data_IF_921775995223
#
_entry.id   IF_921775995223
#
_cell.length_a   1.000
_cell.length_b   1.000
_cell.length_c   1.000
_cell.angle_alpha   90.00
_cell.angle_beta   90.00
_cell.angle_gamma   90.00
#
_symmetry.space_group_name_H-M   'P 1'
#
loop_
_entity.id
_entity.type
_entity.pdbx_description
1 polymer ?
#
# COMPACT_ATOMS: atom_id res chain seq x y z
N UNK A 1 -54.46 4.14 30.35
CA UNK A 1 -54.22 4.48 28.75
C UNK A 1 -53.02 5.98 28.71
N UNK A 2 -53.31 6.66 29.97
CA UNK A 2 -51.87 7.73 29.88
C UNK A 2 -50.39 7.08 29.78
N UNK A 3 -50.09 6.03 30.44
CA UNK A 3 -48.83 5.73 30.60
C UNK A 3 -48.02 4.93 29.74
N UNK A 4 -49.30 4.54 28.42
CA UNK A 4 -48.73 4.16 27.34
C UNK A 4 -48.36 4.95 25.97
N UNK A 5 -49.60 6.37 26.26
CA UNK A 5 -49.07 6.99 24.94
C UNK A 5 -47.51 8.04 25.78
N UNK A 6 -47.08 8.31 26.95
CA UNK A 6 -45.72 8.62 27.45
C UNK A 6 -44.75 7.59 27.23
N UNK A 7 -44.87 6.46 26.95
CA UNK A 7 -43.87 5.58 26.99
C UNK A 7 -43.43 5.52 25.24
N UNK A 8 -44.75 5.47 24.76
CA UNK A 8 -44.35 5.67 22.75
C UNK A 8 -43.30 6.86 22.80
N UNK A 9 -44.00 8.53 23.60
CA UNK A 9 -43.67 9.31 23.19
C UNK A 9 -41.65 9.11 23.30
N UNK A 10 -41.55 8.95 24.72
CA UNK A 10 -39.99 8.62 25.12
C UNK A 10 -39.24 7.99 24.04
N UNK A 11 -39.92 6.64 23.48
CA UNK A 11 -39.17 5.47 23.06
C UNK A 11 -38.82 6.60 21.66
N UNK A 12 -40.26 7.53 20.79
CA UNK A 12 -39.97 8.24 19.57
C UNK A 12 -38.64 8.99 19.58
N UNK A 13 -38.20 9.66 20.47
CA UNK A 13 -37.52 10.81 21.12
C UNK A 13 -36.47 10.26 21.26
N UNK A 14 -35.93 9.12 21.95
CA UNK A 14 -34.89 8.31 22.37
C UNK A 14 -34.43 7.90 20.81
N UNK A 15 -35.64 7.27 20.06
CA UNK A 15 -34.93 6.65 18.41
C UNK A 15 -33.85 7.61 17.50
N UNK A 16 -35.15 8.96 17.08
CA UNK A 16 -33.99 9.85 16.83
C UNK A 16 -33.29 10.38 17.30
N UNK A 17 -32.98 10.61 18.56
CA UNK A 17 -31.31 10.88 19.39
C UNK A 17 -31.03 9.81 18.98
N UNK A 18 -30.67 8.16 18.64
CA UNK A 18 -29.79 7.72 18.47
C UNK A 18 -29.42 7.46 16.84
N UNK A 19 -30.94 7.96 16.20
CA UNK A 19 -30.15 7.78 14.84
C UNK A 19 -29.34 8.68 14.30
N UNK A 20 -29.63 10.34 15.00
CA UNK A 20 -28.85 11.01 14.49
C UNK A 20 -27.18 10.96 14.79
N UNK A 21 -27.37 10.98 16.50
CA UNK A 21 -25.96 9.81 17.08
C UNK A 21 -25.09 9.18 15.97
N UNK A 22 -25.68 8.09 14.85
CA UNK A 22 -25.22 7.19 15.31
C UNK A 22 -24.61 8.18 13.28
N UNK A 23 -25.92 8.75 12.85
CA UNK A 23 -25.46 9.34 11.83
C UNK A 23 -24.29 10.04 11.37
N UNK A 24 -24.22 11.16 12.94
CA UNK A 24 -22.82 11.88 12.69
C UNK A 24 -21.76 11.45 12.81
N UNK A 25 -22.21 10.27 13.78
CA UNK A 25 -20.63 9.04 13.55
C UNK A 25 -20.03 8.63 12.29
N UNK A 26 -20.95 8.52 11.78
CA UNK A 26 -20.92 7.44 10.52
C UNK A 26 -20.51 9.16 9.17
N UNK A 27 -21.00 9.79 9.01
CA UNK A 27 -20.08 11.00 8.62
C UNK A 27 -19.32 11.31 9.01
N UNK A 28 -18.35 11.28 10.79
CA UNK A 28 -17.16 11.66 10.87
C UNK A 28 -16.30 10.58 10.89
N UNK A 29 -16.56 9.08 10.29
CA UNK A 29 -15.76 8.25 9.72
C UNK A 29 -15.37 8.35 8.46
N UNK A 30 -16.73 8.56 7.91
CA UNK A 30 -16.27 8.67 6.14
C UNK A 30 -15.56 10.38 5.90
N UNK A 31 -15.86 11.25 6.53
CA UNK A 31 -14.64 12.41 6.38
C UNK A 31 -13.04 11.99 6.66
N UNK A 32 -13.52 11.30 7.71
CA UNK A 32 -11.47 10.50 8.75
C UNK A 32 -11.21 10.14 7.48
N UNK A 33 -11.87 8.68 6.88
CA UNK A 33 -11.11 7.97 5.90
C UNK A 33 -10.94 8.88 4.77
N UNK A 34 -11.62 9.50 4.10
CA UNK A 34 -11.62 10.57 2.93
C UNK A 34 -10.24 11.25 3.07
N UNK A 35 -10.09 11.87 4.38
CA UNK A 35 -8.47 12.80 4.66
C UNK A 35 -7.79 11.77 4.72
N UNK A 36 -7.97 10.60 5.54
CA UNK A 36 -6.17 9.62 5.04
C UNK A 36 -6.51 9.49 4.38
N UNK A 37 -7.35 8.79 3.36
CA UNK A 37 -6.88 8.76 1.55
C UNK A 37 -6.50 9.37 0.93
N UNK A 38 -7.14 10.71 0.89
CA UNK A 38 -6.29 11.99 0.17
C UNK A 38 -5.13 12.94 0.81
N UNK A 39 -4.45 12.44 1.91
CA UNK A 39 -3.20 12.09 2.20
C UNK A 39 -2.46 10.91 1.79
N UNK A 40 -2.85 9.86 1.76
CA UNK A 40 -1.96 8.80 1.78
C UNK A 40 -1.59 8.89 -0.26
N UNK A 41 -2.91 9.59 -0.85
CA UNK A 41 -2.76 9.95 -2.76
C UNK A 41 -1.85 10.95 -2.97
N UNK A 42 -1.30 11.44 -2.22
CA UNK A 42 -0.80 13.25 -2.29
C UNK A 42 0.74 12.76 -1.34
N UNK A 43 0.61 11.93 -0.75
CA UNK A 43 2.28 11.63 -0.02
C UNK A 43 2.24 10.61 -1.44
N UNK A 44 1.91 9.22 -1.78
CA UNK A 44 2.43 9.12 -3.44
C UNK A 44 2.56 9.54 -4.33
N UNK A 45 2.23 10.16 -4.73
CA UNK A 45 2.13 11.77 -6.07
C UNK A 45 3.47 12.47 -5.32
N UNK A 46 3.69 12.62 -4.85
CA UNK A 46 4.87 13.74 -3.99
C UNK A 46 5.80 12.90 -4.06
N UNK A 47 5.97 11.48 -3.91
CA UNK A 47 6.98 10.60 -3.56
C UNK A 47 7.16 10.24 -4.47
N UNK A 48 6.65 10.01 -5.48
CA UNK A 48 7.08 9.39 -6.90
C UNK A 48 7.45 10.46 -7.74
N UNK A 49 6.81 11.74 -7.85
CA UNK A 49 7.52 12.94 -8.05
C UNK A 49 8.96 13.61 -7.65
N UNK A 50 8.94 13.14 -6.53
CA UNK A 50 10.23 13.24 -5.90
C UNK A 50 11.61 12.53 -6.26
N UNK A 51 10.86 11.45 -6.17
CA UNK A 51 11.89 10.24 -7.10
C UNK A 51 11.96 10.62 -8.37
N UNK A 52 11.08 11.12 -9.27
CA UNK A 52 11.66 11.33 -10.49
C UNK A 52 12.48 12.07 -10.83
N UNK A 53 12.24 13.53 -9.75
CA UNK A 53 12.98 14.92 -9.63
C UNK A 53 14.46 14.34 -8.82
N UNK A 54 15.00 13.34 -8.04
CA UNK A 54 15.84 13.42 -7.41
C UNK A 54 16.67 12.14 -8.78
N UNK A 55 15.65 11.33 -8.99
CA UNK A 55 16.36 10.78 -10.34
C UNK A 55 16.61 11.21 -11.79
N UNK A 56 16.45 13.08 -11.95
CA UNK A 56 16.60 13.73 -12.73
C UNK A 56 18.09 14.28 -12.52
N UNK A 57 18.33 14.99 -11.18
CA UNK A 57 18.76 15.69 -10.37
C UNK A 57 19.78 14.25 -10.26
N UNK A 58 20.29 13.46 -10.09
CA UNK A 58 21.43 12.44 -9.63
C UNK A 58 21.24 11.66 -11.26
N UNK A 59 20.68 11.99 -12.21
CA UNK A 59 20.29 11.23 -13.94
C UNK A 59 20.51 12.38 -14.86
N UNK A 60 20.75 13.99 -14.86
CA UNK A 60 20.90 14.78 -15.82
C UNK A 60 22.99 14.94 -15.54
N UNK A 61 23.44 13.76 -15.48
CA UNK A 61 24.65 12.87 -16.11
C UNK A 61 24.71 11.62 -16.60
N UNK A 62 23.60 11.35 -16.84
CA UNK A 62 23.60 9.67 -17.03
C UNK A 62 22.03 9.58 -17.96
N UNK A 63 22.40 9.57 -19.18
CA UNK A 63 21.64 8.82 -20.34
C UNK A 63 21.86 7.37 -20.09
N UNK A 64 22.24 6.52 -19.20
CA UNK A 64 22.81 5.60 -18.59
C UNK A 64 21.42 5.04 -17.45
N UNK A 65 21.17 5.96 -17.19
CA UNK A 65 20.14 5.62 -16.08
C UNK A 65 18.81 4.96 -16.58
N UNK A 66 18.36 4.55 -17.83
CA UNK A 66 17.70 3.62 -18.24
C UNK A 66 18.02 2.13 -17.93
N UNK A 67 19.22 1.83 -17.39
CA UNK A 67 19.64 0.57 -17.49
C UNK A 67 19.71 0.00 -15.79
N UNK A 68 19.34 1.13 -15.18
CA UNK A 68 19.35 0.86 -13.49
C UNK A 68 18.26 0.45 -13.02
N UNK A 69 16.79 0.66 -13.50
CA UNK A 69 15.84 -0.14 -12.93
C UNK A 69 14.90 -1.47 -13.49
N UNK A 70 16.22 -1.12 -15.23
CA UNK A 70 16.19 -2.99 -15.17
C UNK A 70 16.87 -3.31 -14.66
N UNK A 71 17.89 -3.34 -14.18
CA UNK A 71 18.96 -4.22 -13.37
C UNK A 71 18.39 -4.74 -11.80
N UNK A 72 17.59 -3.33 -11.51
CA UNK A 72 16.75 -3.42 -10.12
C UNK A 72 15.94 -4.39 -9.83
N UNK A 73 14.60 -4.10 -11.24
CA UNK A 73 13.99 -5.32 -11.12
C UNK A 73 14.32 -6.68 -11.47
N UNK A 74 14.91 -6.90 -12.23
CA UNK A 74 15.95 -8.58 -12.47
C UNK A 74 16.58 -8.83 -11.05
N UNK A 75 17.30 -8.08 -10.32
CA UNK A 75 17.74 -8.94 -8.97
C UNK A 75 16.92 -8.77 -8.32
N UNK A 76 15.37 -7.98 -8.26
CA UNK A 76 15.14 -8.97 -7.07
C UNK A 76 13.96 -9.96 -7.58
N UNK A 77 13.54 -10.18 -8.88
CA UNK A 77 12.97 -11.58 -9.21
C UNK A 77 13.95 -12.53 -8.93
N UNK A 78 15.22 -12.36 -9.49
CA UNK A 78 16.47 -13.60 -9.14
C UNK A 78 16.98 -13.95 -7.98
N UNK A 79 16.68 -12.80 -6.76
CA UNK A 79 16.60 -13.05 -5.18
C UNK A 79 14.97 -13.63 -4.62
N UNK A 80 13.96 -13.53 -5.07
CA UNK A 80 12.51 -14.00 -4.85
C UNK A 80 12.97 -15.05 -5.33
N UNK A 81 13.17 -15.99 -6.56
CA UNK A 81 13.44 -17.19 -7.30
C UNK A 81 14.44 -18.16 -6.65
N UNK A 82 15.55 -17.44 -6.08
CA UNK A 82 16.61 -17.79 -5.27
C UNK A 82 16.33 -18.61 -4.24
N UNK A 83 15.18 -17.35 -3.21
CA UNK A 83 15.04 -17.90 -1.95
C UNK A 83 13.94 -18.83 -1.61
N UNK A 84 12.94 -18.83 -3.05
CA UNK A 84 12.13 -20.23 -3.30
C UNK A 84 12.65 -21.27 -3.33
N UNK A 85 13.70 -21.31 -4.60
CA UNK A 85 14.76 -22.88 -4.43
C UNK A 85 15.43 -23.27 -3.19
N UNK A 86 15.93 -22.32 -2.57
CA UNK A 86 16.82 -22.74 -0.76
C UNK A 86 15.60 -23.10 -0.33
N UNK A 87 14.20 -23.00 -0.31
CA UNK A 87 13.41 -23.27 0.68
C UNK A 87 12.94 -24.49 0.33
N UNK A 88 12.97 -25.52 -0.64
CA UNK A 88 12.33 -26.37 -1.71
C UNK A 88 13.63 -27.49 -1.51
N UNK A 89 15.09 -26.85 -1.81
CA UNK A 89 16.27 -27.47 -2.16
C UNK A 89 16.90 -27.52 -0.67
N UNK A 90 16.57 -26.91 0.56
CA UNK A 90 17.53 -27.00 1.61
C UNK A 90 18.91 -26.46 0.89
N UNK A 91 19.30 -25.82 0.04
CA UNK A 91 20.67 -25.55 -0.05
C UNK A 91 20.44 -24.10 0.42
N UNK A 92 21.94 -23.66 1.10
CA UNK A 92 21.90 -22.31 1.19
C UNK A 92 21.89 -21.17 0.16
N UNK A 93 21.17 -20.04 0.72
CA UNK A 93 20.54 -18.88 -0.27
C UNK A 93 21.41 -18.68 -0.97
N UNK A 94 22.43 -18.30 -0.67
CA UNK A 94 23.55 -18.17 -1.22
C UNK A 94 24.35 -18.65 -2.77
N UNK A 95 23.96 -20.21 -2.25
CA UNK A 95 24.44 -20.96 -3.48
C UNK A 95 23.50 -20.94 -4.75
N UNK A 96 21.89 -20.83 -4.06
CA UNK A 96 20.98 -20.89 -4.77
C UNK A 96 20.65 -19.36 -5.57
N UNK A 97 21.37 -18.53 -5.25
CA UNK A 97 21.13 -17.22 -5.73
C UNK A 97 22.02 -17.08 -6.65
N UNK A 98 23.48 -17.46 -6.52
CA UNK A 98 24.58 -17.44 -7.70
C UNK A 98 24.24 -18.43 -8.52
N UNK A 99 23.47 -19.42 -8.29
CA UNK A 99 23.15 -20.36 -9.76
C UNK A 99 21.54 -19.90 -10.82
N UNK A 100 20.98 -18.68 -9.81
CA UNK A 100 20.09 -17.70 -10.41
C UNK A 100 20.18 -16.59 -11.31
N UNK A 101 21.16 -16.04 -10.89
CA UNK A 101 22.19 -14.78 -11.33
C UNK A 101 23.10 -15.48 -12.22
N UNK A 102 23.94 -16.84 -12.61
CA UNK A 102 24.46 -17.55 -13.76
C UNK A 102 23.33 -17.43 -14.90
N UNK A 103 21.90 -18.30 -14.35
CA UNK A 103 21.12 -17.82 -15.61
C UNK A 103 20.24 -17.27 -15.74
N UNK A 104 20.46 -15.98 -15.09
CA UNK A 104 20.19 -14.75 -16.11
C UNK A 104 21.00 -14.37 -16.77
N UNK A 105 22.58 -13.92 -16.43
CA UNK A 105 23.38 -13.62 -17.14
C UNK A 105 24.00 -14.48 -18.70
N UNK A 106 23.49 -15.95 -18.64
CA UNK A 106 23.54 -17.21 -20.11
C UNK A 106 22.43 -16.46 -20.72
N UNK A 107 21.40 -15.76 -20.76
CA UNK A 107 20.29 -15.78 -21.65
C UNK A 107 19.31 -16.93 -21.72
N UNK A 108 19.45 -17.69 -20.46
CA UNK A 108 18.21 -18.90 -20.30
C UNK A 108 16.66 -18.45 -20.20
#
# INVERSE_FOLDING_TARGET
MSVIVGGLGFAITIYGLVTSAVAAIVVGLVLFVAVGFAFHVAANVTMNNAISRAAEAAGGRVHGAEYIPAIHGLHIDAFQQAKLKSAMSGQPIDDAFRFEMARLTSGG
#
